data_IF_216003547753
#
_entry.id   IF_216003547753
#
_cell.length_a   1.000
_cell.length_b   1.000
_cell.length_c   1.000
_cell.angle_alpha   90.00
_cell.angle_beta   90.00
_cell.angle_gamma   90.00
#
_symmetry.space_group_name_H-M   'P 1'
#
loop_
_entity.id
_entity.type
_entity.pdbx_description
1 polymer ?
#
# COMPACT_ATOMS: atom_id res chain seq x y z
N UNK A 1 12.37 4.03 -6.30
CA UNK A 1 11.44 5.02 -6.47
C UNK A 1 10.41 5.31 -5.80
N UNK A 2 10.67 5.98 -4.91
CA UNK A 2 9.20 6.07 -3.93
C UNK A 2 8.15 7.07 -4.33
N UNK A 3 6.85 7.12 -5.23
CA UNK A 3 5.95 8.01 -5.60
C UNK A 3 4.83 7.79 -4.12
N UNK A 4 4.99 9.16 -3.81
CA UNK A 4 3.90 9.05 -2.95
C UNK A 4 2.61 9.99 -3.42
N UNK A 5 1.96 9.38 -3.18
CA UNK A 5 0.40 10.23 -4.02
C UNK A 5 0.10 10.92 -3.35
N UNK A 6 -0.17 11.98 -4.18
CA UNK A 6 0.12 13.35 -3.81
C UNK A 6 -1.39 14.42 -3.08
N UNK A 7 -1.26 15.09 -2.50
CA UNK A 7 -2.30 15.59 -0.99
C UNK A 7 -3.87 14.83 -1.56
N UNK A 8 -4.19 13.57 -0.62
CA UNK A 8 -5.07 13.08 -0.94
C UNK A 8 -6.30 14.21 -0.76
N UNK A 9 -6.73 14.86 -1.59
CA UNK A 9 -8.13 15.52 -1.63
C UNK A 9 -8.75 13.64 -2.09
N UNK A 10 -9.79 13.44 -1.22
CA UNK A 10 -10.92 12.88 -1.36
C UNK A 10 -11.20 12.51 -3.14
N UNK A 11 -10.91 13.15 -3.95
CA UNK A 11 -11.06 12.78 -5.11
C UNK A 11 -9.94 12.99 -6.66
N UNK A 12 -8.81 12.44 -6.12
CA UNK A 12 -7.67 11.85 -6.95
C UNK A 12 -8.08 10.59 -7.85
N UNK A 13 -8.58 10.74 -9.37
CA UNK A 13 -8.53 9.24 -9.89
C UNK A 13 -7.38 8.46 -9.05
N UNK A 14 -7.72 7.16 -9.58
CA UNK A 14 -6.90 6.15 -9.87
C UNK A 14 -5.55 6.53 -10.23
N UNK A 15 -4.32 6.46 -9.85
CA UNK A 15 -3.11 6.65 -11.00
C UNK A 15 -3.13 5.54 -12.03
N UNK A 16 -3.54 4.40 -11.41
CA UNK A 16 -3.59 3.12 -12.78
C UNK A 16 -4.61 2.30 -11.90
N UNK A 17 -5.73 1.56 -12.73
CA UNK A 17 -6.08 0.45 -12.29
C UNK A 17 -5.63 -0.76 -13.19
N UNK A 18 -5.60 -1.81 -13.16
CA UNK A 18 -5.42 -2.58 -13.74
C UNK A 18 -6.27 -3.94 -13.55
N UNK A 19 -7.12 -4.47 -14.23
CA UNK A 19 -8.41 -5.31 -14.07
C UNK A 19 -7.77 -6.76 -14.84
N UNK A 20 -7.71 -7.73 -13.70
CA UNK A 20 -7.72 -8.74 -14.75
C UNK A 20 -8.85 -9.81 -14.42
N UNK A 21 -9.57 -9.53 -15.59
CA UNK A 21 -10.70 -10.31 -16.20
C UNK A 21 -10.82 -12.07 -15.89
N UNK A 22 -10.08 -12.80 -14.30
CA UNK A 22 -10.41 -14.19 -14.18
C UNK A 22 -9.34 -15.20 -13.41
N UNK A 23 -9.53 -15.99 -12.56
CA UNK A 23 -9.06 -16.74 -11.61
C UNK A 23 -8.21 -17.91 -12.14
N UNK A 24 -8.48 -17.98 -14.05
CA UNK A 24 -7.56 -18.84 -14.35
C UNK A 24 -6.36 -18.53 -15.46
N UNK A 25 -5.63 -18.36 -14.72
CA UNK A 25 -4.02 -18.61 -14.95
C UNK A 25 -3.76 -18.03 -16.53
N UNK A 26 -2.70 -16.73 -16.40
CA UNK A 26 -1.92 -16.18 -17.37
C UNK A 26 -1.93 -16.93 -18.78
N UNK A 27 -2.44 -16.84 -19.84
CA UNK A 27 -2.80 -17.12 -21.11
C UNK A 27 -1.76 -16.10 -21.27
N UNK A 28 -1.16 -16.54 -23.13
CA UNK A 28 -0.09 -16.00 -23.59
C UNK A 28 -0.54 -14.06 -24.04
N UNK A 29 -1.88 -13.91 -24.28
CA UNK A 29 -2.28 -12.90 -24.73
C UNK A 29 -2.81 -12.13 -23.34
N UNK A 30 -3.11 -12.47 -22.41
CA UNK A 30 -3.64 -11.64 -21.32
C UNK A 30 -2.47 -11.20 -20.52
N UNK A 31 -1.21 -12.04 -20.62
CA UNK A 31 0.39 -11.55 -20.78
C UNK A 31 0.76 -10.43 -21.32
N UNK A 32 0.35 -10.68 -22.03
CA UNK A 32 0.94 -9.31 -22.97
C UNK A 32 0.27 -7.68 -22.98
N UNK A 33 -1.06 -8.21 -22.55
CA UNK A 33 -2.36 -7.06 -22.00
C UNK A 33 -2.04 -6.36 -20.78
N UNK A 34 -1.84 -7.40 -20.13
CA UNK A 34 -0.99 -6.91 -18.57
C UNK A 34 -0.20 -6.61 -18.64
N UNK A 35 0.95 -6.76 -19.69
CA UNK A 35 2.40 -6.30 -19.78
C UNK A 35 2.64 -4.47 -19.91
N UNK A 36 1.35 -4.39 -21.14
CA UNK A 36 1.35 -2.91 -21.70
C UNK A 36 0.65 -2.26 -20.45
N UNK A 37 -0.44 -2.69 -20.19
CA UNK A 37 -1.52 -1.78 -18.87
C UNK A 37 -0.11 -1.53 -18.10
N UNK A 38 0.79 -2.53 -17.29
CA UNK A 38 2.17 -2.38 -16.61
C UNK A 38 3.22 -1.34 -16.56
N UNK A 39 3.39 -1.50 -18.36
CA UNK A 39 4.44 -0.19 -18.71
C UNK A 39 3.82 0.78 -18.50
N UNK A 40 2.59 1.02 -18.97
CA UNK A 40 1.85 2.32 -18.70
C UNK A 40 1.34 2.68 -17.82
N UNK A 41 1.20 2.04 -16.68
CA UNK A 41 1.09 1.89 -15.05
C UNK A 41 2.61 2.65 -14.26
N UNK A 42 3.89 2.23 -14.96
CA UNK A 42 4.91 2.25 -14.53
C UNK A 42 5.31 3.27 -14.86
N UNK A 43 5.45 4.09 -16.36
CA UNK A 43 5.60 5.23 -16.95
C UNK A 43 4.64 6.46 -16.26
N UNK A 44 3.16 6.24 -15.60
CA UNK A 44 2.24 7.41 -15.21
C UNK A 44 3.39 7.18 -13.40
N UNK A 45 3.49 6.33 -12.90
CA UNK A 45 3.91 6.29 -11.35
C UNK A 45 5.24 7.16 -11.33
N UNK A 46 6.47 6.45 -12.57
CA UNK A 46 7.31 7.52 -12.31
C UNK A 46 7.19 9.03 -12.98
N UNK A 47 6.13 9.28 -13.38
CA UNK A 47 5.42 10.90 -13.48
C UNK A 47 5.60 11.45 -12.61
N UNK A 48 4.84 10.70 -11.53
CA UNK A 48 4.56 11.79 -10.24
C UNK A 48 5.61 12.25 -9.41
N UNK A 49 5.54 13.22 -9.37
CA UNK A 49 7.12 13.95 -8.65
C UNK A 49 6.36 14.03 -7.23
N UNK A 50 7.42 13.46 -6.54
CA UNK A 50 7.94 13.62 -4.76
C UNK A 50 6.97 14.55 -4.08
N UNK A 51 6.30 14.52 -3.14
CA UNK A 51 5.95 15.33 -2.16
C UNK A 51 6.70 15.73 -0.83
N UNK A 52 6.17 16.95 -0.20
CA UNK A 52 7.11 17.13 0.49
C UNK A 52 6.86 16.79 2.30
N UNK A 53 5.52 16.14 1.79
CA UNK A 53 5.14 15.38 3.47
C UNK A 53 4.36 14.36 2.99
N UNK A 54 4.40 13.26 3.76
CA UNK A 54 4.15 11.49 3.99
C UNK A 54 2.71 11.27 4.45
N UNK A 55 1.70 11.64 3.77
CA UNK A 55 0.28 11.25 4.76
C UNK A 55 -0.23 9.85 4.58
N UNK A 56 0.44 8.33 5.19
CA UNK A 56 0.12 7.44 4.98
C UNK A 56 -1.28 7.02 5.68
N UNK A 57 -1.82 7.81 6.72
CA UNK A 57 -3.21 7.64 7.09
C UNK A 57 -4.27 7.82 5.95
N UNK A 58 -3.77 8.96 5.76
CA UNK A 58 -4.90 9.72 4.31
C UNK A 58 -4.49 8.98 3.10
N UNK A 59 -3.82 8.53 2.68
CA UNK A 59 -3.23 7.46 1.65
C UNK A 59 -4.43 5.62 1.67
N UNK A 60 -4.08 5.43 3.12
CA UNK A 60 -4.55 3.56 3.45
C UNK A 60 -6.27 4.80 3.75
N UNK A 61 -6.79 5.97 4.06
CA UNK A 61 -8.18 6.13 3.84
C UNK A 61 -8.68 5.99 2.56
N UNK A 62 -7.90 6.61 2.15
CA UNK A 62 -8.12 6.61 0.37
C UNK A 62 -8.47 5.51 -0.34
N UNK A 63 -7.56 4.77 0.18
CA UNK A 63 -7.12 2.71 -0.45
C UNK A 63 -8.88 2.54 0.06
N UNK A 64 -8.60 2.55 1.29
CA UNK A 64 -10.21 2.14 1.86
C UNK A 64 -11.11 2.17 1.08
N UNK A 65 -11.44 3.77 0.83
CA UNK A 65 -12.52 4.27 0.42
C UNK A 65 -12.81 3.36 -1.30
N UNK A 66 -11.34 3.56 -1.81
CA UNK A 66 -11.83 3.14 -3.54
C UNK A 66 -12.03 1.77 -3.48
N UNK A 67 -10.96 0.95 -2.46
CA UNK A 67 -12.00 -0.48 -2.62
C UNK A 67 -13.29 -0.79 -2.28
N UNK A 68 -13.90 0.39 -1.14
CA UNK A 68 -15.44 -0.53 -0.34
C UNK A 68 -16.28 -0.39 -2.26
N UNK A 69 -15.94 1.02 -2.73
CA UNK A 69 -16.39 1.14 -3.90
C UNK A 69 -16.70 -0.42 -5.27
N UNK A 70 -15.93 -0.95 -4.78
CA UNK A 70 -15.30 -2.56 -5.91
C UNK A 70 -16.13 -3.81 -5.82
N UNK A 71 -16.64 -4.34 -6.11
CA UNK A 71 -17.94 -5.67 -6.20
C UNK A 71 -16.54 -6.79 -5.45
N UNK A 72 -17.34 -7.75 -5.23
CA UNK A 72 -15.86 -8.63 -3.67
C UNK A 72 -15.35 -8.85 -4.83
N UNK A 73 -13.71 -8.85 -3.87
CA UNK A 73 -12.67 -9.98 -4.24
C UNK A 73 -12.24 -9.42 -2.81
N UNK A 74 -10.82 -10.32 -2.42
CA UNK A 74 -9.78 -9.84 -1.43
C UNK A 74 -8.94 -8.42 -1.93
N UNK A 75 -9.32 -7.32 -0.49
CA UNK A 75 -9.23 -6.40 -0.44
C UNK A 75 -7.51 -6.21 0.64
N UNK A 76 -6.78 -5.88 -0.23
CA UNK A 76 -5.22 -6.51 -0.14
C UNK A 76 -4.80 -5.00 -0.27
N UNK A 77 -4.06 -4.31 0.32
CA UNK A 77 -3.28 -3.02 0.31
C UNK A 77 -2.24 -3.34 0.34
N UNK A 78 -1.08 -3.15 -0.41
CA UNK A 78 0.33 -2.95 -0.40
C UNK A 78 0.84 -1.43 -0.36
N UNK A 79 1.58 -1.10 0.79
CA UNK A 79 2.14 -0.18 0.93
C UNK A 79 4.04 0.03 1.10
N UNK A 80 4.86 0.80 -0.18
CA UNK A 80 6.06 1.15 -0.12
C UNK A 80 6.40 2.17 0.61
N UNK A 81 6.88 1.96 1.84
CA UNK A 81 7.58 3.11 2.67
C UNK A 81 7.86 3.18 3.57
N UNK A 82 8.98 4.11 4.54
CA UNK A 82 9.94 4.06 5.63
C UNK A 82 9.11 3.95 7.18
N UNK A 83 7.86 4.19 7.17
CA UNK A 83 6.62 4.18 8.28
C UNK A 83 6.95 5.68 8.58
N UNK A 84 7.64 6.74 8.38
CA UNK A 84 7.41 7.65 8.80
C UNK A 84 5.86 8.39 8.09
N UNK A 85 5.61 8.83 8.77
CA UNK A 85 4.53 9.65 8.76
C UNK A 85 4.73 11.19 9.26
N UNK A 86 4.60 12.34 7.83
CA UNK A 86 4.57 13.86 8.36
C UNK A 86 3.52 14.09 7.71
N UNK A 87 3.27 15.61 8.31
CA UNK A 87 1.80 16.01 7.76
C UNK A 87 2.23 17.64 7.80
N UNK A 88 1.82 18.30 7.23
CA UNK A 88 1.60 20.03 6.65
C UNK A 88 0.87 20.60 7.62
N UNK A 89 1.54 21.78 8.65
CA UNK A 89 1.55 22.37 9.56
C UNK A 89 -0.46 22.40 9.94
N UNK A 90 -0.89 21.98 10.65
CA UNK A 90 -2.74 22.80 11.28
C UNK A 90 -2.99 20.86 10.41
N UNK A 91 -2.76 20.30 9.73
CA UNK A 91 -4.15 19.37 8.80
C UNK A 91 -3.46 17.95 10.06
N UNK A 92 -4.57 17.15 10.18
CA UNK A 92 -4.85 15.97 11.57
C UNK A 92 -4.45 14.85 10.51
N UNK A 93 -3.73 13.54 10.72
CA UNK A 93 -4.20 12.50 10.21
C UNK A 93 -5.14 11.96 10.22
N UNK A 94 -5.64 11.19 9.20
CA UNK A 94 -7.10 10.13 8.41
C UNK A 94 -7.02 9.30 9.65
N UNK A 95 -8.18 9.06 10.35
CA UNK A 95 -8.62 7.75 10.95
C UNK A 95 -9.04 6.50 9.80
N UNK A 96 -8.93 5.68 9.22
CA UNK A 96 -9.52 5.13 7.58
C UNK A 96 -10.13 3.59 8.55
N UNK A 97 -11.33 3.46 8.08
CA UNK A 97 -11.92 2.14 8.73
C UNK A 97 -11.24 1.40 7.13
N UNK A 98 -10.37 0.37 7.71
CA UNK A 98 -9.91 -0.76 7.41
C UNK A 98 -10.48 -1.99 7.10
N UNK A 99 -11.75 -1.77 7.84
CA UNK A 99 -12.52 -3.55 8.24
C UNK A 99 -12.66 -4.15 6.83
N UNK A 100 -12.53 -5.66 6.51
CA UNK A 100 -12.48 -6.49 5.98
C UNK A 100 -11.05 -6.21 4.77
N UNK A 101 -10.22 -5.10 5.30
CA UNK A 101 -9.03 -5.17 4.82
C UNK A 101 -7.79 -6.24 5.33
N UNK A 102 -6.73 -6.11 4.08
CA UNK A 102 -5.33 -6.49 5.00
C UNK A 102 -4.08 -5.54 4.20
N UNK A 103 -3.33 -5.00 4.91
CA UNK A 103 -2.18 -4.44 4.85
C UNK A 103 -1.09 -4.68 4.69
N UNK A 104 -0.16 -4.89 3.73
CA UNK A 104 1.28 -5.50 3.71
C UNK A 104 2.18 -3.86 3.53
N UNK A 105 3.48 -3.68 4.09
CA UNK A 105 4.08 -2.75 4.40
C UNK A 105 5.57 -3.71 3.76
N UNK A 106 6.21 -2.87 2.55
CA UNK A 106 7.23 -2.93 2.01
C UNK A 106 7.97 -1.59 2.42
N UNK A 107 9.20 -2.39 3.34
CA UNK A 107 9.83 -1.15 4.53
C UNK A 107 11.15 -0.50 3.37
N UNK A 108 11.17 0.70 3.24
CA UNK A 108 12.14 1.20 1.85
C UNK A 108 12.76 2.28 3.42
N UNK A 109 13.44 1.62 4.16
CA UNK A 109 14.51 2.46 5.40
C UNK A 109 15.14 3.42 4.67
N UNK A 110 15.58 4.72 5.26
CA UNK A 110 16.59 5.40 4.96
C UNK A 110 17.81 4.96 5.27
N UNK A 111 18.96 5.00 5.33
CA UNK A 111 20.35 4.56 5.39
C UNK A 111 20.35 5.30 7.20
N UNK A 112 19.95 6.68 7.03
CA UNK A 112 20.08 7.84 8.15
C UNK A 112 18.84 6.91 9.47
N UNK A 113 17.89 6.43 9.12
CA UNK A 113 16.93 5.67 9.98
C UNK A 113 17.63 4.37 10.62
N UNK A 114 18.11 3.84 9.76
CA UNK A 114 18.47 2.03 9.54
C UNK A 114 19.96 2.44 10.71
N UNK A 115 20.56 3.06 10.89
CA UNK A 115 21.53 3.83 11.58
C UNK A 115 20.49 4.25 13.08
N UNK A 116 19.72 4.20 13.60
CA UNK A 116 19.12 4.82 15.04
C UNK A 116 18.43 3.02 15.42
N UNK A 117 18.75 2.65 16.47
CA UNK A 117 18.33 0.95 16.88
C UNK A 117 17.03 1.42 17.68
N UNK A 118 16.55 0.68 16.89
CA UNK A 118 15.05 0.32 17.72
C UNK A 118 13.80 0.98 17.01
N UNK A 119 14.47 2.40 16.13
CA UNK A 119 13.62 3.23 15.53
C UNK A 119 12.44 2.30 14.28
N UNK A 120 13.08 1.43 13.52
CA UNK A 120 12.33 0.69 12.31
C UNK A 120 11.27 0.05 13.44
N UNK A 121 11.77 -0.74 14.54
CA UNK A 121 10.99 -2.07 15.17
C UNK A 121 9.69 -0.94 15.84
N UNK A 122 10.05 0.22 16.16
CA UNK A 122 8.83 0.68 17.13
C UNK A 122 8.10 1.07 16.25
N UNK A 123 8.46 2.07 15.10
CA UNK A 123 7.47 2.41 13.75
C UNK A 123 6.97 1.17 13.60
N UNK A 124 7.30 -0.30 13.14
CA UNK A 124 6.50 -1.63 13.06
C UNK A 124 5.42 -1.27 13.79
N UNK A 125 6.03 -1.52 15.45
CA UNK A 125 4.74 -1.79 16.24
C UNK A 125 3.49 -0.60 16.76
N UNK A 126 4.14 0.50 16.18
CA UNK A 126 3.09 1.61 16.24
C UNK A 126 1.98 1.48 15.33
N UNK A 127 2.65 1.42 14.10
CA UNK A 127 1.68 1.13 12.59
C UNK A 127 0.46 0.03 12.58
N UNK A 128 1.52 -1.55 13.23
CA UNK A 128 0.57 -2.65 13.32
C UNK A 128 -0.37 -2.40 14.62
N UNK A 129 -0.44 -2.11 15.54
CA UNK A 129 -1.13 -1.50 16.28
C UNK A 129 -1.89 -0.49 16.15
N UNK A 130 -1.85 0.63 15.37
CA UNK A 130 -2.98 1.69 14.69
C UNK A 130 -3.89 0.90 13.32
N UNK A 131 -3.66 0.01 12.78
CA UNK A 131 -4.03 -1.15 11.29
C UNK A 131 -4.58 -1.74 11.83
N UNK A 132 -4.13 -2.84 13.24
CA UNK A 132 -4.72 -3.72 13.18
C UNK A 132 -5.80 -3.33 14.54
N UNK A 133 -5.56 -2.51 15.33
CA UNK A 133 -6.79 -2.48 16.59
C UNK A 133 -7.27 -0.93 16.42
N UNK A 134 -6.90 -0.54 16.11
CA UNK A 134 -7.86 1.21 16.17
C UNK A 134 -8.36 1.81 14.56
N UNK A 135 -7.40 1.01 13.83
CA UNK A 135 -8.61 0.80 12.24
C UNK A 135 -9.24 -0.63 11.74
N UNK A 136 -8.88 -1.24 12.58
CA UNK A 136 -9.20 -2.75 12.37
C UNK A 136 -9.40 -3.89 11.06
N UNK A 137 -8.12 -3.42 10.36
CA UNK A 137 -7.57 -4.58 9.37
C UNK A 137 -7.85 -5.73 9.61
N UNK A 138 -8.18 -6.58 9.06
CA UNK A 138 -8.13 -8.24 8.93
C UNK A 138 -6.65 -8.82 9.46
N UNK A 139 -5.68 -7.88 8.88
CA UNK A 139 -4.15 -8.08 9.37
C UNK A 139 -2.87 -7.42 8.65
N UNK A 140 -2.14 -7.52 9.06
CA UNK A 140 -0.87 -6.62 8.78
C UNK A 140 0.33 -7.17 8.82
N UNK A 141 0.92 -6.89 7.73
CA UNK A 141 2.51 -7.31 7.47
C UNK A 141 3.37 -6.52 7.16
N UNK A 142 4.36 -6.68 7.27
CA UNK A 142 5.67 -6.23 6.69
C UNK A 142 6.97 -6.74 6.19
N UNK A 143 7.41 -6.71 5.28
CA UNK A 143 8.83 -6.87 4.66
C UNK A 143 9.88 -5.90 4.26
N UNK A 144 11.26 -6.04 4.32
CA UNK A 144 12.26 -5.20 4.40
C UNK A 144 12.60 -5.76 2.93
N UNK A 145 12.20 -4.17 2.21
CA UNK A 145 12.39 -4.38 0.71
C UNK A 145 13.69 -4.80 0.01
N UNK A 146 14.69 -4.73 0.72
CA UNK A 146 15.98 -6.46 0.35
C UNK A 146 16.16 -7.75 0.30
N UNK A 147 14.69 -7.86 1.37
CA UNK A 147 14.38 -9.76 1.43
C UNK A 147 13.26 -9.68 0.85
N UNK A 148 12.46 -8.48 0.53
CA UNK A 148 10.90 -9.11 -0.31
C UNK A 148 11.07 -9.84 -1.37
N UNK A 149 9.99 -10.88 -1.01
CA UNK A 149 9.81 -11.97 -2.26
C UNK A 149 8.42 -12.10 -2.66
N UNK A 150 7.97 -12.19 -3.82
CA UNK A 150 6.57 -12.56 -4.38
C UNK A 150 5.93 -13.84 -3.74
N UNK A 151 6.41 -14.06 -3.23
CA UNK A 151 5.87 -15.63 -2.68
C UNK A 151 5.54 -15.22 -1.33
N UNK A 152 5.85 -14.46 -0.54
CA UNK A 152 5.82 -14.24 0.72
C UNK A 152 4.52 -13.44 1.00
N UNK A 153 4.30 -12.83 -0.25
CA UNK A 153 2.99 -11.73 -0.85
C UNK A 153 1.98 -12.48 -1.06
N UNK A 154 2.28 -13.42 -1.93
CA UNK A 154 1.16 -14.28 -2.65
C UNK A 154 0.78 -15.26 -1.14
N UNK A 155 1.25 -15.44 -0.14
CA UNK A 155 1.10 -16.10 0.99
C UNK A 155 -0.45 -15.27 2.08
N UNK A 156 0.40 -13.73 1.68
CA UNK A 156 -0.65 -12.72 2.27
C UNK A 156 -1.46 -12.67 2.09
N UNK A 157 -1.35 -12.45 0.75
CA UNK A 157 -3.24 -12.82 0.04
C UNK A 157 -4.09 -13.69 -0.12
N UNK A 158 -3.40 -15.11 0.33
CA UNK A 158 -4.26 -16.03 0.46
C UNK A 158 -4.72 -16.18 2.09
N UNK A 159 -3.72 -15.77 2.66
CA UNK A 159 -3.79 -15.63 4.37
C UNK A 159 -5.56 -14.58 4.41
N UNK A 160 -5.14 -13.37 4.19
CA UNK A 160 -6.19 -12.30 4.71
C UNK A 160 -7.72 -12.93 3.31
N UNK A 161 -7.72 -14.16 2.22
CA UNK A 161 -8.68 -14.27 2.15
C UNK A 161 -9.43 -15.29 2.81
N UNK A 162 -8.41 -16.10 3.76
CA UNK A 162 -8.96 -17.00 4.69
C UNK A 162 -9.57 -16.71 5.99
N UNK A 163 -9.39 -15.49 6.12
CA UNK A 163 -9.59 -14.83 7.78
C UNK A 163 -11.00 -13.91 7.59
#
# INVERSE_FOLDING_TARGET
MVATIKRTSLNQDLLCDIAVHGTNVFVPVDTVAVANELASCESRLRAVPGESYTDIAGALMFASLAMKASRPMPRVVVMFTDLAQDLPPGMQGAAPDLTGLCVGAVLDIPASDARKPGLVDRRVAEWANRITKDWRAKGFEHWHRLAFNAAELAKFIQQCEQS
#
